data_IF_160503879622
#
_entry.id   IF_160503879622
#
_cell.length_a   1.000
_cell.length_b   1.000
_cell.length_c   1.000
_cell.angle_alpha   90.00
_cell.angle_beta   90.00
_cell.angle_gamma   90.00
#
_symmetry.space_group_name_H-M   'P 1'
#
loop_
_entity.id
_entity.type
_entity.pdbx_description
1 polymer ?
#
# COMPACT_ATOMS: atom_id res chain seq x y z
N UNK A 1 5.53 -12.89 9.84
CA UNK A 1 5.16 -12.02 9.80
C UNK A 1 5.62 -10.47 10.50
N UNK A 2 5.59 -9.60 9.50
CA UNK A 2 5.54 -8.20 10.21
C UNK A 2 5.03 -7.43 10.71
N UNK A 3 5.02 -7.23 11.76
CA UNK A 3 4.70 -6.41 12.49
C UNK A 3 4.81 -5.30 11.78
N UNK A 4 5.67 -4.72 11.17
CA UNK A 4 5.40 -3.41 10.35
C UNK A 4 4.17 -3.22 9.92
N UNK A 5 3.65 -4.42 9.25
CA UNK A 5 2.63 -4.42 8.43
C UNK A 5 1.41 -4.10 9.16
N UNK A 6 1.04 -4.33 10.44
CA UNK A 6 0.12 -3.62 11.24
C UNK A 6 0.12 -2.50 11.56
N UNK A 7 1.66 -2.61 11.66
CA UNK A 7 1.60 -0.82 11.94
C UNK A 7 1.22 0.32 11.61
N UNK A 8 1.70 -0.57 9.73
CA UNK A 8 1.58 0.83 8.57
C UNK A 8 -0.41 0.67 8.16
N UNK A 9 -0.65 -0.65 8.36
CA UNK A 9 -2.01 -0.61 8.26
C UNK A 9 -2.56 0.42 9.41
N UNK A 10 -2.76 0.92 10.15
CA UNK A 10 -2.99 1.05 11.38
C UNK A 10 -2.60 2.33 11.14
N UNK A 11 -1.67 2.93 10.44
CA UNK A 11 -1.06 4.46 10.32
C UNK A 11 -2.27 5.14 9.22
N UNK A 12 -2.25 3.51 8.27
CA UNK A 12 -3.23 4.45 7.25
C UNK A 12 -4.59 4.90 7.29
N UNK A 13 -5.06 3.59 8.14
CA UNK A 13 -6.22 3.80 8.56
C UNK A 13 -6.74 4.84 9.48
N UNK A 14 -5.53 5.92 10.06
CA UNK A 14 -5.67 6.97 10.74
C UNK A 14 -5.93 8.05 10.00
N UNK A 15 -5.44 7.98 9.06
CA UNK A 15 -5.30 8.93 8.12
C UNK A 15 -6.12 9.11 7.42
N UNK A 16 -6.87 7.60 6.80
CA UNK A 16 -7.92 7.43 5.99
C UNK A 16 -9.13 6.70 6.34
N UNK A 17 -9.66 7.50 7.85
CA UNK A 17 -10.97 6.79 8.65
C UNK A 17 -11.75 6.34 7.64
N UNK A 18 -12.05 6.91 6.51
CA UNK A 18 -12.89 6.52 5.37
C UNK A 18 -12.86 5.39 4.60
N UNK A 19 -11.92 5.29 4.68
CA UNK A 19 -11.15 4.28 3.43
C UNK A 19 -11.80 2.82 4.11
N UNK A 20 -11.85 1.68 3.11
CA UNK A 20 -12.10 0.52 3.34
C UNK A 20 -10.95 -0.75 4.15
N UNK A 21 -11.45 -1.78 4.50
CA UNK A 21 -9.83 -2.31 4.74
C UNK A 21 -9.34 -2.53 3.29
N UNK A 22 -9.75 -3.25 2.03
CA UNK A 22 -9.14 -3.43 0.77
C UNK A 22 -8.42 -1.86 0.65
N UNK A 23 -9.09 -0.56 0.87
CA UNK A 23 -7.98 -0.04 0.32
C UNK A 23 -6.99 0.47 1.14
N UNK A 24 -7.28 -0.05 2.48
CA UNK A 24 -6.13 0.56 3.54
C UNK A 24 -5.04 -0.42 3.04
N UNK A 25 -5.28 -1.90 3.17
CA UNK A 25 -4.32 -3.13 2.80
C UNK A 25 -3.99 -2.64 1.54
N UNK A 26 -4.36 -2.46 0.14
CA UNK A 26 -3.71 -1.69 -1.06
C UNK A 26 -2.71 -0.86 -0.88
N UNK A 27 -3.14 0.32 0.09
CA UNK A 27 -1.99 1.03 0.25
C UNK A 27 -0.89 1.00 1.07
N UNK A 28 -1.04 -0.12 2.25
CA UNK A 28 0.07 -0.73 2.79
C UNK A 28 0.88 -1.40 2.25
N UNK A 29 0.07 -2.21 1.10
CA UNK A 29 1.31 -3.24 0.46
C UNK A 29 2.27 -2.12 -0.93
N UNK A 30 1.54 -1.01 -0.79
CA UNK A 30 2.18 -0.06 -2.09
C UNK A 30 3.62 0.40 -1.12
N UNK A 31 3.58 0.65 0.41
CA UNK A 31 4.06 1.36 1.08
C UNK A 31 5.43 0.08 1.07
N UNK A 32 5.13 -1.57 1.59
CA UNK A 32 6.03 -2.24 1.68
C UNK A 32 6.79 -2.87 0.42
N UNK A 33 5.83 -2.78 -0.70
CA UNK A 33 6.22 -3.18 -1.96
C UNK A 33 7.56 -1.98 -2.33
N UNK A 34 7.36 -0.64 -2.28
CA UNK A 34 8.21 0.04 -2.40
C UNK A 34 7.60 0.90 -3.60
N UNK A 35 6.93 1.15 -3.70
CA UNK A 35 6.23 2.04 -5.29
C UNK A 35 6.91 2.45 -6.30
N UNK A 36 8.11 2.22 -6.50
CA UNK A 36 9.06 2.29 -7.72
C UNK A 36 8.14 1.85 -8.51
N UNK A 37 7.54 1.22 -8.70
CA UNK A 37 7.29 -0.07 -9.63
C UNK A 37 7.13 0.90 -10.79
N UNK A 38 6.79 2.01 -10.76
CA UNK A 38 6.58 2.92 -11.95
C UNK A 38 7.44 2.26 -13.53
N UNK A 39 8.51 2.34 -12.83
CA UNK A 39 8.92 1.67 -14.11
C UNK A 39 8.51 0.67 -14.89
N UNK A 40 7.98 -0.20 -14.34
CA UNK A 40 7.66 -1.44 -15.07
C UNK A 40 6.58 -1.25 -15.64
N UNK A 41 5.71 0.01 -15.08
CA UNK A 41 4.39 -0.28 -16.10
C UNK A 41 4.74 0.36 -17.53
N UNK A 42 5.80 1.35 -17.80
CA UNK A 42 5.67 1.54 -19.08
C UNK A 42 5.83 0.11 -20.49
N UNK A 43 6.43 -0.45 -19.42
CA UNK A 43 6.88 -1.84 -20.69
C UNK A 43 5.21 -2.60 -20.71
N UNK A 44 4.71 -2.56 -19.73
CA UNK A 44 3.92 -3.59 -19.93
C UNK A 44 2.72 -2.59 -20.77
N UNK A 45 2.43 -1.12 -20.69
CA UNK A 45 1.99 -0.72 -21.69
C UNK A 45 2.48 -1.09 -22.95
N UNK A 46 3.26 -1.55 -23.40
CA UNK A 46 3.76 -1.28 -24.28
C UNK A 46 3.26 -3.11 -25.12
#
# INVERSE_FOLDING_TARGET
>A
MDNNYLFLRSQVKAFHPNWSEEQVDSEVKKIIDGDEEDNDCLYCGS
#
